data_IF_065539137716
#
_entry.id   IF_065539137716
#
_cell.length_a   1.000
_cell.length_b   1.000
_cell.length_c   1.000
_cell.angle_alpha   90.00
_cell.angle_beta   90.00
_cell.angle_gamma   90.00
#
_symmetry.space_group_name_H-M   'P 1'
#
loop_
_entity.id
_entity.type
_entity.pdbx_description
1 polymer ?
#
# COMPACT_ATOMS: atom_id res chain seq x y z
N UNK A 1 16.54 -18.60 -7.74
CA UNK A 1 16.18 -18.06 -6.59
C UNK A 1 14.52 -17.96 -6.26
N UNK A 2 13.72 -17.32 -7.28
CA UNK A 2 12.42 -17.60 -7.42
C UNK A 2 11.62 -18.73 -6.78
N UNK A 3 12.12 -20.15 -7.56
CA UNK A 3 11.41 -21.25 -7.25
C UNK A 3 11.92 -21.44 -5.67
N UNK A 4 12.77 -21.06 -5.09
CA UNK A 4 12.91 -21.50 -3.64
C UNK A 4 12.62 -20.40 -2.73
N UNK A 5 12.12 -18.94 -2.99
CA UNK A 5 11.96 -18.07 -2.14
C UNK A 5 10.48 -17.28 -2.35
N UNK A 6 9.71 -17.99 -3.85
CA UNK A 6 8.67 -16.97 -4.13
C UNK A 6 7.37 -17.64 -4.89
N UNK A 7 8.05 -18.69 -5.33
CA UNK A 7 6.98 -19.88 -5.72
C UNK A 7 6.36 -20.37 -4.55
N UNK A 8 6.87 -21.46 -3.62
CA UNK A 8 6.85 -22.25 -2.44
C UNK A 8 5.78 -20.90 -1.72
N UNK A 9 4.77 -21.96 -0.97
CA UNK A 9 3.51 -21.19 -0.08
C UNK A 9 4.16 -20.99 1.57
N UNK A 10 3.67 -19.26 1.51
CA UNK A 10 4.32 -19.39 3.41
C UNK A 10 5.89 -18.80 3.05
N UNK A 11 6.43 -18.25 2.51
CA UNK A 11 7.55 -17.57 2.19
C UNK A 11 7.14 -16.27 2.52
N UNK A 12 8.50 -15.64 3.29
CA UNK A 12 8.59 -14.83 3.53
C UNK A 12 8.61 -13.60 2.18
N UNK A 13 7.49 -12.76 2.31
CA UNK A 13 7.77 -11.67 1.20
C UNK A 13 8.46 -10.21 1.81
N UNK A 14 9.83 -10.19 1.51
CA UNK A 14 9.90 -8.92 1.49
C UNK A 14 10.10 -7.80 0.65
N UNK A 15 10.92 -6.48 0.70
CA UNK A 15 10.54 -5.42 -0.26
C UNK A 15 11.46 -6.06 -1.79
N UNK A 16 11.80 -7.20 -2.31
CA UNK A 16 12.42 -7.84 -3.97
C UNK A 16 10.90 -7.87 -4.48
N UNK A 17 9.84 -8.81 -3.12
CA UNK A 17 9.06 -9.47 -3.66
C UNK A 17 7.80 -8.84 -4.07
N UNK A 18 7.51 -7.57 -3.40
CA UNK A 18 6.50 -6.84 -2.94
C UNK A 18 7.10 -5.48 -4.45
N UNK A 19 8.28 -5.17 -4.66
CA UNK A 19 7.91 -4.53 -6.01
C UNK A 19 8.20 -5.51 -7.10
N UNK A 20 8.65 -6.45 -7.41
CA UNK A 20 8.19 -7.38 -8.62
C UNK A 20 6.36 -7.62 -8.63
N UNK A 21 5.77 -7.71 -7.71
CA UNK A 21 4.17 -8.07 -7.34
C UNK A 21 3.82 -6.65 -8.09
N UNK A 22 4.14 -5.50 -6.83
CA UNK A 22 3.38 -4.19 -7.70
C UNK A 22 3.82 -3.67 -8.98
N UNK A 23 4.76 -4.00 -9.45
CA UNK A 23 5.09 -3.70 -11.07
C UNK A 23 4.60 -4.60 -11.83
N UNK A 24 4.20 -6.27 -11.95
CA UNK A 24 3.30 -7.24 -12.39
C UNK A 24 2.24 -6.66 -12.56
N UNK A 25 1.80 -6.17 -11.48
CA UNK A 25 0.14 -5.90 -11.55
C UNK A 25 0.03 -4.11 -11.84
N UNK A 26 0.81 -3.70 -12.11
CA UNK A 26 0.79 -2.41 -12.16
C UNK A 26 0.25 -1.94 -11.28
N UNK A 27 0.28 -2.07 -9.85
CA UNK A 27 -0.60 -1.20 -8.67
C UNK A 27 0.89 -0.82 -7.90
N UNK A 28 -0.16 0.96 -7.69
CA UNK A 28 1.29 1.41 -6.16
C UNK A 28 0.89 1.13 -5.23
N UNK A 29 1.99 0.50 -4.41
CA UNK A 29 1.80 0.31 -3.12
C UNK A 29 2.55 1.42 -1.94
N UNK A 30 2.07 1.60 -0.86
CA UNK A 30 2.80 2.34 -0.05
C UNK A 30 2.38 1.82 1.09
N UNK A 31 3.72 1.14 1.81
CA UNK A 31 4.05 0.77 3.36
C UNK A 31 4.87 1.99 4.32
N UNK A 32 3.47 1.97 4.97
CA UNK A 32 3.75 2.87 6.46
C UNK A 32 4.18 2.12 7.88
N UNK A 33 5.27 2.46 7.98
CA UNK A 33 5.79 1.99 9.50
C UNK A 33 5.06 2.28 10.75
N UNK A 34 5.37 0.98 11.49
CA UNK A 34 4.35 0.93 12.23
C UNK A 34 4.57 1.83 13.71
N UNK A 35 6.18 1.95 13.56
CA UNK A 35 7.17 2.34 14.55
C UNK A 35 7.46 3.96 14.43
N UNK A 36 6.54 4.35 13.01
CA UNK A 36 6.68 6.15 12.74
C UNK A 36 7.72 6.15 11.98
N UNK A 37 8.46 5.64 11.37
CA UNK A 37 9.59 5.47 9.97
C UNK A 37 9.10 6.10 9.06
N UNK A 38 10.12 6.65 8.14
CA UNK A 38 9.00 7.18 7.02
C UNK A 38 8.81 6.09 6.50
N UNK A 39 7.17 6.35 5.42
CA UNK A 39 6.61 5.63 4.94
C UNK A 39 7.81 5.28 3.55
N UNK A 40 7.38 4.19 2.56
CA UNK A 40 7.99 3.60 1.70
C UNK A 40 7.38 3.18 0.50
N UNK A 41 6.91 4.50 -0.42
CA UNK A 41 6.20 4.04 -2.15
C UNK A 41 6.97 2.90 -2.90
N UNK A 42 6.41 1.94 -2.80
CA UNK A 42 6.85 0.57 -3.35
C UNK A 42 6.21 0.84 -5.29
N UNK A 43 6.80 0.60 -6.04
CA UNK A 43 6.37 0.76 -7.56
C UNK A 43 5.23 2.30 -7.64
N UNK A 44 6.40 3.45 -7.90
CA UNK A 44 5.88 4.69 -8.19
C UNK A 44 5.86 4.89 -9.94
N UNK A 45 5.68 4.55 -10.94
CA UNK A 45 5.41 4.89 -12.36
C UNK A 45 4.66 5.80 -12.30
N UNK A 46 5.54 7.17 -12.34
CA UNK A 46 4.78 8.18 -13.01
C UNK A 46 4.00 8.33 -14.56
N UNK A 47 2.84 7.35 -14.77
CA UNK A 47 2.57 7.26 -15.39
C UNK A 47 0.86 8.43 -15.85
N UNK A 48 0.60 9.15 -16.86
CA UNK A 48 -0.83 9.85 -16.97
C UNK A 48 -1.27 8.45 -17.38
N UNK A 49 -2.48 7.96 -16.28
CA UNK A 49 -3.54 7.26 -16.36
C UNK A 49 -3.30 6.03 -14.84
N UNK A 50 -2.26 6.40 -14.53
CA UNK A 50 -2.02 5.19 -13.58
C UNK A 50 -2.98 5.89 -12.42
N UNK A 51 -3.78 4.40 -11.76
CA UNK A 51 -5.13 5.44 -10.92
C UNK A 51 -4.26 5.18 -9.64
N UNK A 52 -5.66 6.39 -9.28
CA UNK A 52 -5.16 6.82 -7.45
C UNK A 52 -4.80 6.20 -6.54
N UNK A 53 -5.33 4.81 -6.95
CA UNK A 53 -5.96 3.82 -5.77
C UNK A 53 -4.72 2.93 -5.97
N UNK A 54 -3.89 3.89 -4.77
CA UNK A 54 -2.74 2.98 -3.88
C UNK A 54 -3.31 2.04 -2.95
N UNK A 55 -2.44 0.56 -2.75
CA UNK A 55 -3.05 -0.44 -1.67
C UNK A 55 -1.97 0.31 -0.59
N UNK A 56 -2.42 0.88 0.68
CA UNK A 56 -1.51 1.55 1.86
C UNK A 56 -1.93 -0.15 2.59
N UNK A 57 -0.37 -0.35 3.26
CA UNK A 57 0.69 -1.55 3.96
C UNK A 57 0.71 -0.92 5.12
N UNK A 58 0.01 -1.85 6.54
CA UNK A 58 1.27 -1.05 7.64
C UNK A 58 1.68 -2.64 8.07
N UNK A 59 3.42 -1.94 8.04
CA UNK A 59 4.71 -2.94 8.18
C UNK A 59 4.81 -3.11 9.98
N UNK A 60 5.00 -3.69 10.45
CA UNK A 60 5.02 -4.08 11.95
C UNK A 60 6.45 -4.53 12.45
N UNK A 61 7.75 -4.78 11.35
CA UNK A 61 8.43 -5.38 11.55
C UNK A 61 8.67 -6.79 11.39
N UNK A 62 7.38 -7.36 10.63
CA UNK A 62 7.43 -8.69 10.35
C UNK A 62 6.18 -9.43 9.52
N UNK A 63 5.03 -8.49 9.84
CA UNK A 63 4.26 -8.46 9.16
C UNK A 63 3.93 -7.21 7.93
N UNK A 64 2.97 -7.46 7.45
CA UNK A 64 2.06 -6.52 6.34
C UNK A 64 0.71 -6.89 6.78
N UNK A 65 -0.19 -5.93 7.23
CA UNK A 65 -1.71 -5.22 7.42
C UNK A 65 -2.15 -4.46 6.48
N UNK A 66 -3.60 -4.38 5.96
CA UNK A 66 -3.89 -3.30 4.70
C UNK A 66 -4.51 -2.40 5.49
N UNK A 67 -4.40 -1.40 5.51
CA UNK A 67 -4.24 0.46 5.84
C UNK A 67 -6.08 0.83 4.92
N UNK A 68 -6.95 1.19 5.51
CA UNK A 68 -7.87 1.51 4.66
C UNK A 68 -7.97 2.96 5.82
N UNK A 69 -8.23 4.13 4.34
CA UNK A 69 -8.50 5.08 4.89
C UNK A 69 -9.53 5.56 5.75
N UNK A 70 -9.76 6.34 6.38
CA UNK A 70 -11.28 6.94 6.82
C UNK A 70 -11.80 7.88 5.54
N UNK A 71 -12.92 7.32 5.74
CA UNK A 71 -13.98 7.87 4.82
C UNK A 71 -13.92 9.52 5.20
N UNK A 72 -13.66 10.70 4.65
CA UNK A 72 -14.02 11.90 4.70
C UNK A 72 -15.17 12.64 5.40
N UNK A 73 -14.89 13.00 6.36
CA UNK A 73 -16.21 13.42 7.52
C UNK A 73 -17.12 14.01 6.25
N UNK A 74 -18.25 13.36 6.04
CA UNK A 74 -19.08 13.99 5.82
C UNK A 74 -19.35 15.21 6.44
N UNK A 75 -19.85 16.78 5.90
CA UNK A 75 -19.73 17.92 6.25
C UNK A 75 -21.15 17.92 6.28
N UNK A 76 -21.46 17.62 7.37
CA UNK A 76 -22.89 17.96 7.58
C UNK A 76 -23.36 19.29 7.35
N UNK A 77 -23.91 19.68 6.59
CA UNK A 77 -24.69 20.86 5.78
C UNK A 77 -25.69 20.98 7.03
N UNK A 78 -25.11 21.63 7.77
CA UNK A 78 -25.90 23.25 8.75
C UNK A 78 -25.85 24.37 7.82
N UNK A 79 -26.75 24.04 7.03
CA UNK A 79 -27.68 25.35 6.51
C UNK A 79 -28.29 25.37 7.11
N UNK A 80 -28.24 26.16 8.14
CA UNK A 80 -29.25 26.63 8.94
C UNK A 80 -29.36 28.25 8.62
N UNK A 81 -30.04 28.67 7.74
CA UNK A 81 -30.57 29.94 7.46
C UNK A 81 -31.53 30.59 8.47
N UNK A 82 -31.19 31.18 9.35
CA UNK A 82 -32.49 32.58 9.78
C UNK A 82 -32.01 33.64 10.42
#
# INVERSE_FOLDING_TARGET
WCFQHVTPSRQYADHVMMTALAEALEVPLRVEQLNGGPAQDIYTVPGPGVPRVSVTLLYTGNHYDVLYPHAPPTESSSQQTS
#
